data_IF_323212385717
#
_entry.id   IF_323212385717
#
_cell.length_a   1.000
_cell.length_b   1.000
_cell.length_c   1.000
_cell.angle_alpha   90.00
_cell.angle_beta   90.00
_cell.angle_gamma   90.00
#
_symmetry.space_group_name_H-M   'P 1'
#
loop_
_entity.id
_entity.type
_entity.pdbx_description
1 polymer ?
#
# COMPACT_ATOMS: atom_id res chain seq x y z
N UNK A 1 -13.93 -9.57 20.03
CA UNK A 1 -13.14 -8.83 18.81
C UNK A 1 -12.15 -7.43 18.77
N UNK A 2 -13.19 -6.60 19.34
CA UNK A 2 -12.34 -4.76 19.42
C UNK A 2 -10.99 -4.59 20.13
N UNK A 3 -11.61 -5.33 21.83
CA UNK A 3 -10.47 -5.42 23.29
C UNK A 3 -9.20 -6.38 22.90
N UNK A 4 -9.45 -7.35 21.32
CA UNK A 4 -8.40 -8.03 21.16
C UNK A 4 -7.39 -7.54 19.95
N UNK A 5 -8.18 -6.75 19.58
CA UNK A 5 -7.21 -6.04 18.55
C UNK A 5 -6.59 -4.71 19.27
N UNK A 6 -7.46 -3.96 20.24
CA UNK A 6 -6.57 -3.31 21.15
C UNK A 6 -5.56 -3.27 21.86
N UNK A 7 -5.53 -4.73 22.21
CA UNK A 7 -4.14 -5.32 23.45
C UNK A 7 -2.97 -5.78 22.16
N UNK A 8 -3.74 -6.34 21.04
CA UNK A 8 -2.41 -6.36 20.13
C UNK A 8 -1.92 -5.22 19.07
N UNK A 9 -2.77 -4.06 18.91
CA UNK A 9 -1.94 -2.70 18.66
C UNK A 9 -1.37 -2.45 19.85
N UNK A 10 -1.66 -2.07 20.70
CA UNK A 10 -0.97 -2.00 22.22
C UNK A 10 0.20 -2.72 22.44
N UNK A 11 0.31 -3.80 21.99
CA UNK A 11 1.68 -4.72 22.46
C UNK A 11 2.76 -4.98 21.59
N UNK A 12 2.32 -4.30 20.04
CA UNK A 12 3.09 -3.65 18.96
C UNK A 12 3.71 -2.48 18.79
N UNK A 13 2.89 -1.59 19.92
CA UNK A 13 3.43 0.02 19.69
C UNK A 13 4.58 -0.53 21.35
N UNK A 14 4.36 -1.08 22.05
CA UNK A 14 5.38 -1.66 23.49
C UNK A 14 6.64 -1.52 22.87
N UNK A 15 6.69 -2.99 21.95
CA UNK A 15 7.72 -3.58 21.56
C UNK A 15 8.37 -2.98 20.63
N UNK A 16 7.85 -2.41 19.42
CA UNK A 16 7.94 -1.09 18.80
C UNK A 16 9.08 -0.08 19.30
N UNK A 17 8.81 0.19 20.33
CA UNK A 17 9.50 1.39 21.01
C UNK A 17 10.58 0.51 21.74
N UNK A 18 10.41 -0.51 22.11
CA UNK A 18 11.59 -1.10 23.35
C UNK A 18 12.25 -1.74 22.27
N UNK A 19 12.39 -1.77 21.08
CA UNK A 19 13.47 -1.88 20.40
C UNK A 19 14.20 -1.12 19.99
N UNK A 20 13.99 0.00 20.11
CA UNK A 20 14.63 1.61 19.77
C UNK A 20 15.17 1.51 18.87
N UNK A 21 14.95 1.06 17.40
CA UNK A 21 15.10 0.72 15.96
C UNK A 21 16.18 2.60 15.45
N UNK A 22 17.39 2.71 15.18
CA UNK A 22 17.51 3.55 14.68
C UNK A 22 17.19 4.63 13.55
N UNK A 23 16.49 3.61 12.58
CA UNK A 23 16.25 4.06 11.11
C UNK A 23 15.16 3.59 10.99
N UNK A 24 13.94 3.41 11.84
CA UNK A 24 12.53 3.03 11.87
C UNK A 24 11.31 3.91 12.49
N UNK A 25 10.39 4.24 12.21
CA UNK A 25 9.82 4.71 12.76
C UNK A 25 8.15 4.01 12.25
N UNK A 26 7.24 3.58 13.72
CA UNK A 26 5.95 3.10 13.44
C UNK A 26 5.00 4.17 13.20
N UNK A 27 4.40 4.31 12.07
CA UNK A 27 3.92 5.71 11.39
C UNK A 27 1.92 5.33 12.18
N UNK A 28 2.06 4.00 11.66
CA UNK A 28 0.52 3.34 11.97
C UNK A 28 0.31 2.15 11.70
N UNK A 29 -1.10 2.26 11.18
CA UNK A 29 -1.36 0.48 10.94
C UNK A 29 -2.49 0.67 10.45
N UNK A 30 -2.03 -0.52 9.19
CA UNK A 30 -2.79 -0.58 7.97
C UNK A 30 -4.50 -1.95 8.35
N UNK A 31 -5.90 -1.34 7.69
CA UNK A 31 -6.53 -2.25 8.09
C UNK A 31 -6.83 -3.15 6.27
N UNK A 32 -6.39 -4.55 6.71
CA UNK A 32 -5.87 -5.57 6.14
C UNK A 32 -7.86 -6.33 5.01
N UNK A 33 -8.43 -5.76 5.57
CA UNK A 33 -10.19 -6.17 5.24
C UNK A 33 -10.06 -5.13 3.96
N UNK A 34 -10.29 -5.31 2.38
CA UNK A 34 -9.97 -4.43 1.64
C UNK A 34 -11.92 -3.96 1.24
N UNK A 35 -12.90 -4.25 2.07
CA UNK A 35 -14.20 -3.66 2.12
C UNK A 35 -14.45 -3.71 3.40
N UNK A 36 -15.66 -3.15 3.59
CA UNK A 36 -16.17 -2.84 4.87
C UNK A 36 -17.52 -3.96 5.74
N UNK A 37 -17.88 -4.29 4.38
CA UNK A 37 -19.13 -5.46 4.60
C UNK A 37 -19.64 -6.21 5.81
N UNK A 38 -18.54 -6.36 6.68
CA UNK A 38 -18.34 -6.99 7.61
C UNK A 38 -18.23 -6.56 8.98
N UNK A 39 -17.35 -5.35 9.04
CA UNK A 39 -16.35 -4.76 9.80
C UNK A 39 -16.72 -3.85 10.21
N UNK A 40 -17.29 -2.07 9.34
CA UNK A 40 -17.86 -0.93 9.49
C UNK A 40 -17.67 -0.98 10.90
N UNK A 41 -18.29 -1.75 11.64
CA UNK A 41 -18.30 -1.12 13.40
C UNK A 41 -16.89 -1.45 14.31
N UNK A 42 -16.21 -2.13 13.24
CA UNK A 42 -14.75 -1.81 14.48
C UNK A 42 -13.91 -0.98 13.86
N UNK A 43 -14.41 -0.53 12.75
CA UNK A 43 -12.94 0.60 12.21
C UNK A 43 -12.98 1.69 12.92
N UNK A 44 -14.20 2.28 13.29
CA UNK A 44 -14.18 3.39 14.38
C UNK A 44 -14.19 3.48 15.82
N UNK A 45 -14.11 2.68 16.64
CA UNK A 45 -13.14 2.35 17.76
C UNK A 45 -11.70 1.90 17.89
N UNK A 46 -11.70 1.74 16.93
CA UNK A 46 -10.32 0.78 16.69
C UNK A 46 -9.16 2.60 15.87
N UNK A 47 -10.07 2.92 15.22
CA UNK A 47 -8.99 3.99 15.06
C UNK A 47 -8.85 5.50 16.05
N UNK A 48 -9.72 5.15 16.62
CA UNK A 48 -9.82 6.08 17.77
C UNK A 48 -8.92 5.50 19.31
N UNK A 49 -8.35 4.45 18.87
CA UNK A 49 -7.68 3.84 19.56
C UNK A 49 -6.12 4.25 19.09
N UNK A 50 -5.78 3.60 17.95
CA UNK A 50 -4.80 4.05 17.07
C UNK A 50 -4.34 5.37 17.25
N UNK A 51 -5.47 6.28 16.91
CA UNK A 51 -4.69 7.93 17.43
C UNK A 51 -4.54 8.41 18.85
N UNK A 52 -5.33 7.66 19.99
CA UNK A 52 -4.74 7.72 21.29
C UNK A 52 -2.96 7.24 21.36
N UNK A 53 -2.85 6.60 20.54
CA UNK A 53 -1.58 5.96 20.72
C UNK A 53 0.12 6.62 19.47
N UNK A 54 -0.80 8.22 19.33
CA UNK A 54 -0.31 9.11 18.11
C UNK A 54 -0.27 8.53 16.92
N UNK A 55 -0.75 7.06 16.27
CA UNK A 55 -0.34 6.57 15.09
C UNK A 55 -1.39 6.66 13.84
N UNK A 56 -1.63 6.07 12.87
CA UNK A 56 -2.14 6.56 12.03
C UNK A 56 -2.71 5.32 11.35
N UNK A 57 -3.95 5.53 10.85
CA UNK A 57 -4.70 4.52 10.90
C UNK A 57 -5.25 4.18 8.81
N UNK A 58 -4.60 3.46 7.87
CA UNK A 58 -4.54 3.19 6.48
C UNK A 58 -5.48 1.98 6.50
N UNK A 59 -5.66 2.64 4.86
CA UNK A 59 -6.74 1.16 4.21
C UNK A 59 -6.55 1.42 3.03
N UNK A 60 -7.06 0.35 2.34
CA UNK A 60 -6.64 -0.01 0.69
C UNK A 60 -7.74 -0.84 0.40
N UNK A 61 -8.99 -0.26 0.18
CA UNK A 61 -10.14 -0.79 -0.47
C UNK A 61 -9.90 -0.93 -2.08
N UNK A 62 -10.52 -2.29 -2.39
CA UNK A 62 -10.32 -2.72 -3.76
C UNK A 62 -11.81 -1.83 -4.78
N UNK A 63 -11.69 -2.22 -6.00
CA UNK A 63 -12.65 -1.14 -6.50
C UNK A 63 -13.46 -1.03 -6.32
N UNK A 64 -14.36 -0.42 -6.13
CA UNK A 64 -16.32 -0.13 -5.59
C UNK A 64 -16.11 -0.62 -4.45
N UNK A 65 -15.10 -0.95 -3.38
CA UNK A 65 -15.58 -1.64 -1.95
C UNK A 65 -16.48 -1.19 -1.46
N UNK A 66 -17.25 -1.85 -0.88
CA UNK A 66 -18.20 -0.89 0.50
C UNK A 66 -17.43 0.09 1.33
N UNK A 67 -18.27 0.79 1.50
CA UNK A 67 -17.72 2.03 2.55
C UNK A 67 -16.36 2.75 1.97
N UNK A 68 -16.20 2.50 0.95
CA UNK A 68 -14.77 3.42 -0.13
C UNK A 68 -15.48 4.98 -0.03
N UNK A 69 -16.10 5.19 0.21
CA UNK A 69 -16.96 6.98 -0.19
C UNK A 69 -17.00 7.30 1.18
N UNK A 70 -17.34 6.80 2.18
CA UNK A 70 -17.02 6.93 3.70
C UNK A 70 -15.60 6.99 4.34
N UNK A 71 -14.90 6.46 3.58
CA UNK A 71 -13.30 6.10 4.45
C UNK A 71 -13.07 7.19 5.39
N UNK A 72 -13.57 8.10 5.42
CA UNK A 72 -13.19 9.61 6.63
C UNK A 72 -13.99 9.20 7.51
N UNK A 73 -15.35 8.62 7.57
CA UNK A 73 -16.43 8.74 8.57
C UNK A 73 -15.99 7.48 9.38
N UNK A 74 -15.27 6.03 8.61
CA UNK A 74 -14.84 5.02 9.24
C UNK A 74 -13.53 5.25 10.30
N UNK A 75 -12.72 6.52 10.13
CA UNK A 75 -11.71 6.75 11.01
C UNK A 75 -10.35 6.40 10.43
N UNK A 76 -10.44 6.08 8.84
CA UNK A 76 -9.14 6.03 8.78
C UNK A 76 -8.29 7.51 8.18
N UNK A 77 -7.17 7.79 7.98
CA UNK A 77 -6.27 9.09 7.89
C UNK A 77 -6.05 8.88 6.23
N UNK A 78 -5.38 7.68 5.81
CA UNK A 78 -5.65 7.53 4.30
C UNK A 78 -5.97 6.53 3.99
N UNK A 79 -7.57 6.49 2.38
CA UNK A 79 -7.09 5.18 1.96
C UNK A 79 -6.52 5.46 0.55
N UNK A 80 -5.85 4.23 -0.28
CA UNK A 80 -5.65 4.03 -1.75
C UNK A 80 -6.70 3.43 -2.13
N UNK A 81 -7.40 4.31 -3.04
CA UNK A 81 -7.87 3.05 -4.30
C UNK A 81 -7.00 2.70 -4.98
N UNK A 82 -7.53 0.93 -4.78
CA UNK A 82 -7.06 -0.28 -5.82
C UNK A 82 -8.01 -0.26 -7.48
N UNK A 83 -6.86 0.47 -8.11
CA UNK A 83 -8.00 -0.11 -9.62
C UNK A 83 -8.36 -1.49 -9.89
N UNK A 84 -7.97 -2.30 -9.27
CA UNK A 84 -7.83 -4.06 -9.49
C UNK A 84 -7.78 -4.38 -11.18
N UNK A 85 -6.94 -4.06 -11.62
CA UNK A 85 -6.50 -3.86 -13.42
C UNK A 85 -5.82 -4.84 -13.54
N UNK A 86 -4.46 -5.19 -12.74
CA UNK A 86 -2.91 -5.28 -13.03
C UNK A 86 -3.23 -6.84 -13.22
N UNK A 87 -3.75 -7.55 -12.25
CA UNK A 87 -4.24 -9.16 -11.97
C UNK A 87 -5.22 -9.62 -13.04
N UNK A 88 -6.03 -9.66 -14.06
CA UNK A 88 -7.18 -9.24 -14.45
C UNK A 88 -7.26 -8.87 -16.07
N UNK A 89 -6.69 -9.45 -16.97
CA UNK A 89 -6.39 -8.72 -18.28
C UNK A 89 -8.01 -9.16 -19.09
N UNK A 90 -9.04 -8.85 -18.55
CA UNK A 90 -10.32 -8.55 -18.70
C UNK A 90 -10.90 -7.61 -18.35
N UNK A 91 -9.86 -6.46 -17.55
CA UNK A 91 -10.75 -5.21 -16.94
C UNK A 91 -10.05 -4.32 -17.79
N UNK A 92 -10.45 -3.32 -18.50
CA UNK A 92 -10.09 -2.30 -19.82
C UNK A 92 -9.01 -1.31 -19.03
N UNK A 93 -8.33 -0.52 -19.80
CA UNK A 93 -7.27 0.18 -19.08
C UNK A 93 -8.31 1.71 -18.99
N UNK A 94 -9.68 1.98 -19.20
CA UNK A 94 -10.31 2.73 -19.08
C UNK A 94 -10.74 3.21 -17.11
N UNK A 95 -10.66 1.76 -17.07
CA UNK A 95 -10.91 1.10 -15.38
C UNK A 95 -9.59 2.47 -14.39
N UNK A 96 -8.44 2.26 -15.40
CA UNK A 96 -7.66 3.52 -14.32
C UNK A 96 -7.80 4.85 -14.15
N UNK A 97 -8.20 5.07 -15.15
CA UNK A 97 -8.96 6.63 -15.43
C UNK A 97 -10.22 6.77 -14.45
N UNK A 98 -11.01 5.86 -14.44
CA UNK A 98 -12.17 5.79 -14.13
C UNK A 98 -12.17 5.73 -12.16
N UNK A 99 -10.66 4.71 -11.76
CA UNK A 99 -10.30 4.63 -10.87
C UNK A 99 -9.48 5.78 -9.99
N UNK A 100 -9.02 6.94 -10.70
CA UNK A 100 -8.27 8.50 -10.67
C UNK A 100 -9.07 9.33 -10.10
N UNK A 101 -10.44 8.97 -11.15
CA UNK A 101 -11.56 10.06 -10.95
C UNK A 101 -12.62 9.76 -9.70
N UNK A 102 -12.31 8.88 -9.44
CA UNK A 102 -13.08 8.19 -8.00
C UNK A 102 -12.91 8.45 -6.72
N UNK A 103 -11.29 8.30 -6.73
CA UNK A 103 -10.47 8.49 -5.74
C UNK A 103 -10.26 10.09 -5.54
N UNK A 104 -10.29 11.49 -6.78
CA UNK A 104 -10.05 12.26 -6.51
C UNK A 104 -11.54 13.02 -6.17
N UNK A 105 -12.81 12.16 -6.61
CA UNK A 105 -14.10 12.85 -5.85
C UNK A 105 -14.50 12.42 -4.85
N UNK A 106 -13.60 11.33 -3.71
CA UNK A 106 -13.77 10.76 -2.18
C UNK A 106 -12.20 11.13 -1.42
N UNK A 107 -11.47 12.01 -2.10
CA UNK A 107 -10.28 12.07 -1.42
C UNK A 107 -9.15 11.39 -1.05
N UNK A 108 -9.31 10.27 -1.51
CA UNK A 108 -8.18 9.24 -1.64
C UNK A 108 -7.31 9.46 -2.03
N UNK A 109 -6.32 8.57 -2.07
CA UNK A 109 -4.78 8.65 -2.64
C UNK A 109 -5.28 7.11 -3.25
N UNK A 110 -4.40 6.79 -4.16
CA UNK A 110 -4.18 5.80 -5.26
C UNK A 110 -3.33 4.88 -5.39
N UNK A 111 -3.13 3.21 -5.30
CA UNK A 111 -2.66 2.14 -5.51
C UNK A 111 -2.11 1.92 -6.84
N UNK A 112 -0.35 1.76 -6.79
CA UNK A 112 -0.13 1.28 -8.05
C UNK A 112 0.03 -0.55 -8.23
N UNK A 113 -0.11 -0.92 -8.41
CA UNK A 113 -0.36 -2.73 -8.47
C UNK A 113 0.61 -3.37 -9.64
N UNK A 114 1.46 -4.30 -9.42
CA UNK A 114 1.98 -4.53 -9.95
C UNK A 114 2.75 -5.96 -9.48
N UNK A 115 3.04 -7.76 -10.10
CA UNK A 115 4.43 -8.18 -9.49
C UNK A 115 4.63 -8.63 -10.50
N UNK A 116 5.21 -9.78 -10.62
CA UNK A 116 6.32 -10.79 -10.71
C UNK A 116 6.26 -11.07 -12.67
N UNK A 117 4.71 -10.82 -12.97
CA UNK A 117 4.42 -11.07 -14.40
C UNK A 117 4.42 -9.80 -14.94
N UNK A 118 4.90 -8.45 -14.51
CA UNK A 118 5.46 -7.27 -14.94
C UNK A 118 6.62 -7.35 -15.28
N UNK A 119 7.57 -8.77 -15.82
CA UNK A 119 8.42 -8.66 -16.84
C UNK A 119 7.61 -8.74 -17.95
N UNK A 120 8.54 -8.59 -19.36
CA UNK A 120 8.10 -8.93 -20.67
C UNK A 120 8.91 -10.26 -21.43
N UNK A 121 9.58 -11.06 -20.46
CA UNK A 121 10.33 -12.12 -20.57
C UNK A 121 9.37 -13.22 -19.90
N UNK A 122 8.39 -13.34 -19.70
CA UNK A 122 6.97 -14.09 -19.06
C UNK A 122 6.33 -14.54 -20.82
N UNK A 123 5.63 -15.26 -20.91
CA UNK A 123 4.66 -16.05 -21.71
C UNK A 123 3.31 -15.29 -21.25
N UNK A 124 2.80 -15.20 -20.54
CA UNK A 124 1.96 -14.64 -19.79
C UNK A 124 1.92 -13.27 -19.17
N UNK A 125 3.17 -12.07 -19.71
CA UNK A 125 3.48 -10.98 -19.08
C UNK A 125 2.34 -9.66 -19.23
N UNK A 126 2.58 -9.10 -17.97
CA UNK A 126 1.77 -8.23 -17.85
C UNK A 126 2.72 -6.94 -17.56
N UNK A 127 3.49 -7.15 -18.24
CA UNK A 127 4.35 -5.81 -18.83
C UNK A 127 3.74 -4.55 -19.45
N UNK A 128 2.97 -4.57 -20.34
CA UNK A 128 1.67 -3.71 -20.84
C UNK A 128 1.21 -3.06 -19.92
N UNK A 129 0.64 -3.89 -18.83
CA UNK A 129 -0.41 -3.40 -17.97
C UNK A 129 -0.04 -2.62 -16.49
N UNK A 130 1.61 -2.96 -16.55
CA UNK A 130 1.98 -2.07 -15.66
C UNK A 130 2.92 -0.52 -16.64
N UNK A 131 2.80 -0.93 -17.68
CA UNK A 131 2.76 0.40 -18.51
C UNK A 131 1.93 0.92 -18.51
N UNK A 132 0.75 0.83 -18.95
CA UNK A 132 -0.91 1.38 -19.04
C UNK A 132 -0.79 2.27 -17.50
N UNK A 133 -0.27 1.21 -15.95
CA UNK A 133 -1.15 2.46 -14.85
C UNK A 133 0.32 3.65 -14.99
N UNK A 134 1.25 3.35 -15.38
CA UNK A 134 2.72 4.48 -15.61
C UNK A 134 1.74 5.73 -16.55
N UNK A 135 1.23 5.09 -17.43
CA UNK A 135 0.48 6.08 -18.57
C UNK A 135 -0.35 6.99 -17.76
N UNK A 136 -1.53 6.35 -17.58
CA UNK A 136 -2.88 6.90 -16.51
C UNK A 136 -2.56 7.58 -15.37
N UNK A 137 -1.97 7.44 -15.05
CA UNK A 137 -1.59 7.80 -13.52
C UNK A 137 -0.57 9.16 -13.72
N UNK A 138 0.36 9.42 -14.73
CA UNK A 138 0.77 10.36 -15.60
C UNK A 138 -0.05 11.61 -16.08
N UNK A 139 -1.09 10.99 -16.60
CA UNK A 139 -2.13 11.52 -17.55
C UNK A 139 -3.03 12.07 -16.54
N UNK A 140 -3.56 11.36 -15.56
CA UNK A 140 -4.78 12.13 -14.46
C UNK A 140 -3.83 12.43 -13.35
N UNK A 141 -2.58 12.95 -13.42
CA UNK A 141 -1.31 13.64 -12.55
C UNK A 141 -1.57 13.31 -10.81
N UNK A 142 -1.90 12.15 -10.89
CA UNK A 142 -1.37 11.23 -9.85
C UNK A 142 -0.19 11.27 -9.00
N UNK A 143 0.71 11.28 -9.68
CA UNK A 143 2.43 11.52 -9.11
C UNK A 143 2.74 12.96 -8.50
N UNK A 144 2.00 13.95 -9.04
CA UNK A 144 2.16 15.41 -8.00
C UNK A 144 1.37 16.17 -7.60
N UNK A 145 0.23 14.70 -7.40
CA UNK A 145 -1.27 15.75 -7.03
C UNK A 145 -1.87 14.56 -5.79
N UNK A 146 -1.39 12.75 -5.58
CA UNK A 146 -1.92 12.24 -4.90
C UNK A 146 -0.52 11.46 -4.02
N UNK A 147 -0.82 11.09 -2.41
CA UNK A 147 0.32 9.95 -2.46
C UNK A 147 -0.55 8.46 -3.16
N UNK A 148 0.93 7.53 -3.21
CA UNK A 148 0.72 6.68 -3.73
C UNK A 148 1.16 5.47 -3.21
N UNK A 149 0.41 4.30 -2.66
CA UNK A 149 0.85 2.64 -2.25
C UNK A 149 1.49 1.80 -3.48
N UNK A 150 2.21 1.51 -3.47
CA UNK A 150 2.76 0.47 -4.47
C UNK A 150 2.51 -1.15 -3.90
N UNK A 151 1.81 -1.61 -4.33
CA UNK A 151 1.52 -3.17 -4.39
C UNK A 151 2.54 -3.91 -5.45
N UNK A 152 3.77 -4.52 -4.78
CA UNK A 152 5.07 -4.95 -5.65
C UNK A 152 5.16 -6.51 -6.15
N UNK A 153 3.94 -7.09 -5.45
CA UNK A 153 3.97 -8.77 -5.10
C UNK A 153 5.27 -9.57 -4.23
N UNK A 154 5.70 -10.37 -4.67
CA UNK A 154 6.74 -10.96 -3.51
C UNK A 154 8.24 -9.85 -4.13
N UNK A 155 8.45 -10.26 -5.39
CA UNK A 155 9.84 -9.80 -5.82
C UNK A 155 9.22 -8.96 -7.18
N UNK A 156 8.35 -8.59 -7.68
CA UNK A 156 7.66 -7.60 -8.96
C UNK A 156 9.60 -6.92 -9.05
N UNK A 157 9.94 -6.23 -8.38
CA UNK A 157 10.71 -4.85 -8.39
C UNK A 157 12.16 -5.96 -8.51
N UNK A 158 12.15 -6.77 -8.08
CA UNK A 158 13.35 -7.29 -8.04
C UNK A 158 13.71 -8.46 -9.43
N UNK A 159 12.90 -8.67 -9.55
CA UNK A 159 12.23 -9.18 -11.01
C UNK A 159 12.24 -8.79 -12.19
N UNK A 160 12.39 -7.70 -12.07
CA UNK A 160 12.20 -6.38 -12.96
C UNK A 160 14.12 -5.31 -13.23
N UNK A 161 14.18 -5.41 -12.12
CA UNK A 161 15.84 -5.23 -11.85
C UNK A 161 17.00 -6.00 -12.32
N UNK A 162 17.08 -6.92 -11.96
CA UNK A 162 17.53 -8.28 -12.30
C UNK A 162 17.10 -8.86 -13.53
N UNK A 163 16.40 -8.22 -14.74
CA UNK A 163 15.95 -8.93 -15.87
C UNK A 163 17.19 -7.82 -16.81
N UNK A 164 17.56 -8.83 -17.76
CA UNK A 164 18.23 -8.84 -19.03
C UNK A 164 17.14 -7.95 -20.00
N UNK A 165 16.06 -7.95 -19.76
CA UNK A 165 15.05 -7.78 -21.44
C UNK A 165 15.27 -6.53 -20.94
N UNK A 166 15.58 -5.53 -22.61
CA UNK A 166 15.39 -4.03 -22.59
C UNK A 166 14.36 -3.51 -22.01
N UNK A 167 12.94 -3.76 -22.49
CA UNK A 167 11.85 -3.28 -21.88
C UNK A 167 11.97 -3.18 -20.34
N UNK A 168 12.16 -4.28 -19.90
CA UNK A 168 11.73 -4.17 -18.18
C UNK A 168 13.03 -3.31 -17.70
N UNK A 169 14.04 -2.97 -17.74
CA UNK A 169 14.92 -2.05 -17.83
C UNK A 169 14.51 -0.80 -18.08
N UNK A 170 13.68 -0.53 -19.41
CA UNK A 170 13.14 0.64 -19.40
C UNK A 170 11.97 1.51 -19.23
N UNK A 171 11.00 0.12 -18.63
CA UNK A 171 9.79 0.22 -17.87
C UNK A 171 9.95 0.46 -15.96
N UNK A 172 11.47 0.16 -15.75
CA UNK A 172 11.57 0.43 -14.06
C UNK A 172 12.44 1.97 -14.17
N UNK A 173 13.30 2.09 -15.06
CA UNK A 173 14.08 3.28 -15.35
C UNK A 173 12.91 4.38 -15.07
N UNK A 174 12.21 3.89 -16.45
CA UNK A 174 10.82 5.19 -16.38
C UNK A 174 10.43 5.21 -14.89
N UNK A 175 9.91 4.32 -14.11
CA UNK A 175 9.23 4.26 -12.75
C UNK A 175 10.05 5.24 -11.74
N UNK A 176 11.36 4.70 -11.70
CA UNK A 176 12.44 5.10 -10.84
C UNK A 176 12.56 6.55 -11.08
N UNK A 177 12.65 7.25 -12.34
CA UNK A 177 12.87 8.73 -12.60
C UNK A 177 11.51 9.24 -11.33
N UNK A 178 10.54 8.71 -12.13
CA UNK A 178 8.69 9.34 -11.93
C UNK A 178 9.60 9.29 -10.44
N UNK A 179 9.33 8.22 -9.41
CA UNK A 179 9.61 8.06 -8.15
C UNK A 179 10.11 9.42 -7.67
N UNK A 180 11.77 9.40 -8.10
CA UNK A 180 13.16 10.29 -7.55
C UNK A 180 12.32 11.67 -8.01
N UNK A 181 11.60 11.96 -9.07
CA UNK A 181 10.59 13.58 -9.35
C UNK A 181 9.72 13.62 -8.29
N UNK A 182 9.20 12.95 -7.75
CA UNK A 182 7.89 13.39 -7.30
C UNK A 182 7.87 14.08 -5.70
N UNK A 183 6.93 15.25 -5.89
CA UNK A 183 6.95 15.97 -4.34
C UNK A 183 6.60 15.25 -3.39
N UNK A 184 7.38 15.69 -1.91
CA UNK A 184 6.94 15.16 -0.84
C UNK A 184 5.50 15.81 -0.52
N UNK A 185 4.43 14.78 -0.45
CA UNK A 185 3.38 14.90 0.24
C UNK A 185 2.93 14.57 1.58
N UNK A 186 2.45 15.70 2.09
CA UNK A 186 1.88 15.37 3.35
C UNK A 186 1.19 15.23 4.02
N UNK A 187 0.38 13.78 4.17
CA UNK A 187 -0.76 12.97 4.93
C UNK A 187 -0.99 12.97 6.22
N UNK A 188 -1.41 13.80 7.20
CA UNK A 188 -1.59 14.39 8.63
C UNK A 188 0.06 14.53 9.12
N UNK A 189 0.92 13.50 10.47
CA UNK A 189 2.10 13.45 10.51
C UNK A 189 3.29 13.78 9.83
N UNK A 190 3.89 14.83 9.92
CA UNK A 190 4.91 15.13 9.40
C UNK A 190 6.14 14.07 9.35
N UNK A 191 6.60 13.92 8.11
CA UNK A 191 7.63 12.56 7.72
C UNK A 191 8.41 13.03 7.63
N UNK A 192 9.70 12.05 8.41
CA UNK A 192 11.18 12.70 7.91
C UNK A 192 11.61 12.14 6.54
N UNK A 193 11.46 11.43 6.10
CA UNK A 193 11.31 10.15 5.31
C UNK A 193 10.43 10.69 3.77
N UNK A 194 10.87 10.32 2.92
CA UNK A 194 10.24 10.10 1.81
C UNK A 194 9.38 9.51 0.94
N UNK A 195 9.71 7.87 1.80
CA UNK A 195 8.98 6.78 1.74
C UNK A 195 8.71 5.92 2.99
N UNK A 196 7.46 5.67 2.87
CA UNK A 196 7.25 4.72 3.44
C UNK A 196 7.10 3.22 3.55
N UNK A 197 7.44 2.27 4.07
CA UNK A 197 7.41 0.89 3.72
C UNK A 197 6.17 0.22 4.61
N UNK A 198 5.04 0.00 3.96
CA UNK A 198 4.40 -1.42 4.60
C UNK A 198 4.51 -2.47 4.66
N UNK A 199 4.66 -3.11 6.06
CA UNK A 199 4.69 -4.67 6.18
C UNK A 199 3.30 -5.18 5.72
N UNK A 200 2.68 -5.71 4.47
CA UNK A 200 1.90 -6.34 4.08
C UNK A 200 1.66 -7.60 4.77
N UNK A 201 1.06 -7.74 5.67
CA UNK A 201 0.92 -9.34 6.75
C UNK A 201 2.17 -9.95 7.23
N UNK A 202 3.47 -8.66 7.35
CA UNK A 202 4.79 -8.80 7.94
C UNK A 202 5.72 -9.83 7.16
N UNK A 203 6.39 -10.53 7.77
CA UNK A 203 7.41 -11.37 6.99
C UNK A 203 7.54 -12.71 7.78
N UNK A 204 6.62 -13.21 7.21
CA UNK A 204 6.04 -14.79 7.71
C UNK A 204 6.42 -15.61 7.25
N UNK A 205 6.96 -16.11 5.93
CA UNK A 205 7.10 -17.16 4.93
C UNK A 205 8.06 -18.08 5.59
N UNK A 206 9.48 -17.54 5.98
CA UNK A 206 10.61 -17.75 6.69
C UNK A 206 10.78 -18.81 7.48
N UNK A 207 9.88 -19.02 8.65
CA UNK A 207 10.04 -19.78 9.80
C UNK A 207 9.17 -20.43 10.17
N UNK A 208 7.73 -20.09 9.53
CA UNK A 208 6.41 -20.73 10.38
C UNK A 208 5.84 -19.40 10.96
N UNK A 209 5.59 -18.63 11.45
CA UNK A 209 5.22 -17.38 11.75
C UNK A 209 4.20 -17.28 10.69
N UNK A 210 2.93 -17.02 11.78
CA UNK A 210 1.38 -16.81 11.35
C UNK A 210 1.87 -15.45 10.71
N UNK A 211 0.78 -15.51 9.10
CA UNK A 211 0.46 -13.45 8.85
C UNK A 211 -0.02 -12.96 9.99
N UNK A 212 0.20 -11.53 9.66
CA UNK A 212 -0.02 -10.55 10.80
C UNK A 212 0.05 -11.02 11.97
N UNK A 213 1.52 -11.70 12.69
CA UNK A 213 1.60 -12.12 14.02
C UNK A 213 2.46 -11.08 14.28
N UNK A 214 2.76 -10.99 15.68
CA UNK A 214 3.57 -9.87 16.29
C UNK A 214 5.04 -10.47 15.63
N UNK A 215 5.42 -11.90 15.60
CA UNK A 215 6.62 -12.39 15.41
C UNK A 215 6.73 -11.84 14.16
N UNK A 216 5.80 -11.91 12.85
CA UNK A 216 5.96 -11.80 11.41
C UNK A 216 5.99 -10.03 11.21
N UNK A 217 5.47 -9.50 12.19
CA UNK A 217 5.74 -7.84 12.17
C UNK A 217 7.17 -7.60 12.63
N UNK A 218 7.41 -7.76 13.49
CA UNK A 218 9.27 -7.52 14.46
C UNK A 218 10.00 -8.32 13.40
N UNK A 219 9.71 -8.98 12.46
CA UNK A 219 11.03 -9.74 11.29
C UNK A 219 10.77 -8.81 10.17
N UNK A 220 9.70 -8.43 10.02
CA UNK A 220 9.83 -7.11 9.07
C UNK A 220 10.09 -6.34 9.07
N UNK A 221 10.33 -5.80 10.61
CA UNK A 221 11.58 -4.72 10.83
C UNK A 221 12.62 -4.88 10.84
N UNK A 222 13.26 -5.94 11.43
CA UNK A 222 14.64 -6.68 11.27
C UNK A 222 15.24 -6.03 9.87
N UNK A 223 14.38 -6.51 9.02
CA UNK A 223 15.05 -6.22 7.64
C UNK A 223 15.28 -5.07 6.84
N UNK A 224 14.89 -3.90 7.59
CA UNK A 224 14.70 -2.76 7.38
C UNK A 224 15.86 -1.95 8.28
N UNK A 225 16.11 -2.85 9.09
CA UNK A 225 17.24 -2.05 10.12
C UNK A 225 19.02 -2.56 9.77
#
# INVERSE_FOLDING_TARGET
QIAATKWYIGELVERFKAAKYKHLELSGFYWVAEDTHHCAELTIPLSEYIHSEGKLFYWIPYWQAKGHEEWKRLGFDVAYQQPNHFFNHSIPDSRLDEACATARRHGMAMEFEFDEKATAALPNSSHDRMAAYINHFEKNDVFNSSAVAYYCGNRGVLTLDESDNPKDKALMDRLARIIQARRYLKYGIPMKNKTRVVAHRGFWHTDGSAQNSIASLLKACLLYT
#
